data_IF_113832760457
#
_entry.id   IF_113832760457
#
_cell.length_a   1.000
_cell.length_b   1.000
_cell.length_c   1.000
_cell.angle_alpha   90.00
_cell.angle_beta   90.00
_cell.angle_gamma   90.00
#
_symmetry.space_group_name_H-M   'P 1'
#
loop_
_entity.id
_entity.type
_entity.pdbx_description
1 polymer ?
#
# COMPACT_ATOMS: atom_id res chain seq x y z
N UNK A 1 -14.72 72.61 2.94
CA UNK A 1 -14.67 71.52 1.92
C UNK A 1 -13.17 70.87 1.62
N UNK A 2 -13.22 69.91 2.17
CA UNK A 2 -12.18 69.04 2.56
C UNK A 2 -12.62 67.68 2.53
N UNK A 3 -11.97 66.99 1.76
CA UNK A 3 -11.42 65.56 2.98
C UNK A 3 -12.63 64.54 2.39
N UNK A 4 -13.11 63.52 1.55
CA UNK A 4 -14.03 62.09 1.59
C UNK A 4 -13.32 61.34 0.39
N UNK A 5 -11.77 61.29 -0.02
CA UNK A 5 -11.77 60.69 -1.05
C UNK A 5 -10.66 59.86 -0.50
N UNK A 6 -11.08 58.44 0.05
CA UNK A 6 -9.96 57.18 0.26
C UNK A 6 -10.98 56.47 1.33
N UNK A 7 -11.40 55.89 0.47
CA UNK A 7 -11.93 54.14 1.43
C UNK A 7 -13.05 53.34 0.55
N UNK A 8 -12.67 53.66 -0.63
CA UNK A 8 -13.50 52.38 -1.55
C UNK A 8 -13.01 51.41 -2.54
N UNK A 9 -11.43 51.44 -2.37
CA UNK A 9 -10.88 50.84 -2.81
C UNK A 9 -9.93 49.35 -2.23
N UNK A 10 -10.29 49.40 -1.29
CA UNK A 10 -9.71 48.36 -0.43
C UNK A 10 -10.42 47.33 0.41
N UNK A 11 -11.81 46.92 -0.74
CA UNK A 11 -12.80 46.11 -0.23
C UNK A 11 -13.24 45.13 -1.10
N UNK A 12 -12.55 44.95 -2.23
CA UNK A 12 -12.61 43.53 -3.32
C UNK A 12 -11.59 42.46 -3.25
N UNK A 13 -10.14 42.83 -2.40
CA UNK A 13 -8.97 41.45 -2.60
C UNK A 13 -9.64 40.44 -1.50
N UNK A 14 -10.27 40.21 -0.86
CA UNK A 14 -10.45 38.68 0.25
C UNK A 14 -11.72 37.62 0.33
N UNK A 15 -11.78 37.48 -1.32
CA UNK A 15 -13.01 36.53 -1.31
C UNK A 15 -12.04 35.57 -2.66
N UNK A 16 -10.76 35.43 -2.49
CA UNK A 16 -10.51 34.61 -3.58
C UNK A 16 -9.69 33.36 -3.03
N UNK A 17 -10.05 32.84 -1.98
CA UNK A 17 -9.25 31.74 -1.69
C UNK A 17 -10.22 30.70 -2.33
N UNK A 18 -10.53 30.06 -3.83
CA UNK A 18 -10.70 29.05 -3.99
C UNK A 18 -10.39 27.88 -3.51
N UNK A 19 -10.97 27.33 -2.03
CA UNK A 19 -10.84 26.02 -1.71
C UNK A 19 -10.38 25.06 -3.17
N UNK A 20 -9.14 24.72 -3.04
CA UNK A 20 -8.81 23.59 -3.67
C UNK A 20 -9.73 22.73 -3.49
N UNK A 21 -10.86 22.08 -4.16
CA UNK A 21 -11.67 21.10 -3.66
C UNK A 21 -10.80 20.16 -4.33
N UNK A 22 -9.80 19.00 -3.80
CA UNK A 22 -9.36 17.58 -3.84
C UNK A 22 -10.72 16.79 -4.40
N UNK A 23 -11.02 17.36 -5.69
CA UNK A 23 -11.56 16.11 -6.20
C UNK A 23 -10.66 15.03 -6.33
N UNK A 24 -11.40 13.77 -5.02
CA UNK A 24 -10.76 12.52 -5.05
C UNK A 24 -11.48 11.88 -6.21
N UNK A 25 -10.90 12.23 -7.42
CA UNK A 25 -11.68 11.01 -8.66
C UNK A 25 -11.99 9.54 -8.17
N UNK A 26 -13.33 9.55 -8.37
CA UNK A 26 -13.96 8.10 -8.11
C UNK A 26 -13.11 6.97 -9.02
N UNK A 27 -12.42 6.21 -8.46
CA UNK A 27 -11.60 5.46 -9.24
C UNK A 27 -12.44 4.28 -9.96
N UNK A 28 -12.60 4.67 -10.97
CA UNK A 28 -13.65 3.61 -11.47
C UNK A 28 -12.77 2.52 -12.20
N UNK A 29 -13.68 1.16 -11.56
CA UNK A 29 -13.32 -0.17 -11.78
C UNK A 29 -13.10 -0.43 -13.14
N UNK A 30 -11.77 -0.53 -14.04
CA UNK A 30 -11.53 -1.03 -15.14
C UNK A 30 -12.36 -2.05 -15.93
N UNK A 31 -13.52 -1.66 -17.31
CA UNK A 31 -13.97 -2.78 -17.92
C UNK A 31 -13.30 -3.63 -17.66
N UNK A 32 -12.10 -4.32 -18.50
CA UNK A 32 -11.23 -5.15 -18.58
C UNK A 32 -11.35 -6.16 -17.32
N UNK A 33 -11.10 -5.33 -16.31
CA UNK A 33 -11.20 -6.46 -14.98
C UNK A 33 -12.99 -7.39 -14.77
N UNK A 34 -13.39 -6.61 -15.19
CA UNK A 34 -14.95 -6.49 -14.84
C UNK A 34 -15.31 -7.85 -16.20
N UNK A 35 -14.89 -7.40 -16.94
CA UNK A 35 -15.16 -8.83 -18.43
C UNK A 35 -14.37 -9.74 -17.96
N UNK A 36 -13.28 -10.09 -17.39
CA UNK A 36 -12.88 -11.39 -17.07
C UNK A 36 -12.76 -11.85 -15.49
N UNK A 37 -13.19 -10.84 -14.67
CA UNK A 37 -13.68 -10.88 -13.50
C UNK A 37 -14.81 -10.86 -12.88
N UNK A 38 -16.35 -11.11 -13.39
CA UNK A 38 -17.65 -10.32 -13.19
C UNK A 38 -18.08 -11.10 -12.30
N UNK A 39 -17.55 -12.08 -11.56
CA UNK A 39 -18.14 -12.45 -10.42
C UNK A 39 -17.26 -11.38 -9.14
N UNK A 40 -15.96 -10.95 -9.25
CA UNK A 40 -15.30 -10.38 -7.91
C UNK A 40 -16.01 -8.81 -7.69
N UNK A 41 -15.95 -8.84 -6.51
CA UNK A 41 -16.57 -7.57 -6.31
C UNK A 41 -15.04 -6.40 -5.14
N UNK A 42 -14.93 -5.60 -6.23
CA UNK A 42 -14.16 -4.36 -5.87
C UNK A 42 -14.18 -4.26 -4.46
N UNK A 43 -13.18 -4.30 -3.73
CA UNK A 43 -12.93 -3.59 -2.26
C UNK A 43 -12.19 -2.33 -1.96
N UNK A 44 -10.86 -2.93 -2.97
CA UNK A 44 -9.54 -1.29 -2.80
C UNK A 44 -9.35 -1.49 -4.46
N UNK A 45 -9.11 0.12 -4.87
CA UNK A 45 -8.58 0.08 -5.97
C UNK A 45 -7.16 1.18 -5.68
N UNK A 46 -5.78 0.83 -6.24
CA UNK A 46 -4.74 1.96 -6.12
C UNK A 46 -4.24 1.79 -7.16
N UNK A 47 -3.74 2.98 -7.62
CA UNK A 47 -3.14 3.46 -9.30
C UNK A 47 -1.81 4.19 -8.97
N UNK A 48 -0.98 3.36 -9.24
CA UNK A 48 0.09 3.41 -8.92
C UNK A 48 1.08 3.44 -10.09
N UNK A 49 2.62 4.25 -10.75
CA UNK A 49 3.28 3.83 -11.59
C UNK A 49 4.48 3.21 -10.72
N UNK A 50 4.30 1.60 -10.91
CA UNK A 50 5.26 0.86 -10.28
C UNK A 50 6.52 0.52 -11.10
N UNK A 51 6.74 0.79 -12.10
CA UNK A 51 8.18 0.79 -12.89
C UNK A 51 8.89 1.79 -13.58
N UNK A 52 7.80 2.84 -13.38
CA UNK A 52 8.47 4.30 -13.67
C UNK A 52 8.90 4.91 -15.26
N UNK A 53 7.44 4.05 -15.06
CA UNK A 53 7.34 4.30 -16.92
C UNK A 53 6.23 5.40 -17.46
N UNK A 54 5.66 6.42 -16.12
CA UNK A 54 4.95 6.93 -15.87
C UNK A 54 3.72 7.12 -16.56
N UNK A 55 3.04 5.51 -16.48
CA UNK A 55 1.83 5.15 -16.75
C UNK A 55 1.31 4.37 -15.44
N UNK A 56 0.41 4.31 -14.44
CA UNK A 56 -0.04 3.83 -13.55
C UNK A 56 -0.79 2.42 -14.20
N UNK A 57 -0.28 1.54 -12.91
CA UNK A 57 -0.88 0.05 -13.07
C UNK A 57 -1.88 0.49 -11.89
N UNK A 58 -2.99 -0.62 -12.49
CA UNK A 58 -4.44 -0.68 -11.17
C UNK A 58 -4.19 -1.27 -10.55
N UNK A 59 -3.90 -1.92 -9.07
CA UNK A 59 -3.59 -2.83 -8.24
C UNK A 59 -5.50 -3.21 -7.60
N UNK A 60 -5.89 -4.15 -7.75
CA UNK A 60 -7.06 -4.09 -7.00
C UNK A 60 -7.35 -5.64 -6.07
N UNK A 61 -8.10 -4.97 -4.93
CA UNK A 61 -8.02 -6.06 -4.46
C UNK A 61 -9.77 -6.30 -4.15
N UNK A 62 -10.39 -7.21 -4.28
CA UNK A 62 -12.00 -8.22 -4.09
C UNK A 62 -12.05 -7.84 -2.61
N UNK A 63 -13.60 -7.84 -2.31
CA UNK A 63 -14.12 -8.75 -1.23
C UNK A 63 -13.88 -9.48 -1.07
N UNK A 64 -13.38 -10.96 -1.58
CA UNK A 64 -13.13 -12.25 -1.69
C UNK A 64 -11.54 -12.44 -1.29
N UNK A 65 -11.15 -11.29 -1.39
CA UNK A 65 -9.22 -11.39 -1.06
C UNK A 65 -8.49 -11.85 -1.81
N UNK A 66 -8.83 -11.57 -3.32
CA UNK A 66 -8.07 -11.92 -4.58
C UNK A 66 -7.39 -10.09 -4.78
N UNK A 67 -6.33 -10.65 -5.18
CA UNK A 67 -5.09 -9.15 -5.31
C UNK A 67 -4.83 -9.82 -6.65
N UNK A 68 -4.76 -8.54 -7.40
CA UNK A 68 -4.83 -8.32 -9.19
C UNK A 68 -3.89 -6.91 -9.51
N UNK A 69 -3.14 -7.28 -10.28
CA UNK A 69 -2.72 -5.88 -11.36
C UNK A 69 -3.56 -5.80 -12.28
N UNK A 70 -3.59 -4.67 -12.80
CA UNK A 70 -3.79 -4.14 -14.58
C UNK A 70 -2.76 -3.07 -15.22
N UNK A 71 -1.92 -3.94 -16.42
CA UNK A 71 -1.21 -3.19 -16.96
C UNK A 71 -1.27 -3.62 -18.42
N UNK A 72 -1.57 -2.44 -18.98
CA UNK A 72 -1.75 -2.31 -20.41
C UNK A 72 -2.72 -3.21 -20.83
N UNK A 73 -4.33 -3.01 -20.27
CA UNK A 73 -5.18 -4.30 -20.54
C UNK A 73 -5.11 -5.65 -20.11
N UNK A 74 -3.73 -6.08 -19.75
CA UNK A 74 -3.81 -7.34 -19.20
C UNK A 74 -3.93 -7.15 -17.53
N UNK A 75 -5.23 -7.93 -17.10
CA UNK A 75 -5.27 -8.48 -15.96
C UNK A 75 -4.12 -9.86 -15.29
N UNK A 76 -3.67 -9.79 -14.48
CA UNK A 76 -2.75 -10.37 -13.52
C UNK A 76 -3.19 -10.70 -11.69
N UNK A 77 -3.52 -12.02 -11.71
CA UNK A 77 -3.52 -12.42 -10.75
C UNK A 77 -2.12 -12.59 -9.48
N UNK A 78 -2.20 -11.65 -8.44
CA UNK A 78 -0.65 -11.80 -7.49
C UNK A 78 -1.48 -12.45 -6.34
N UNK A 79 -2.44 -12.65 -5.78
CA UNK A 79 -2.59 -13.40 -4.47
C UNK A 79 -4.13 -13.92 -4.22
N UNK A 80 -4.03 -14.90 -3.34
CA UNK A 80 -5.25 -14.55 -3.10
C UNK A 80 -5.36 -15.02 -1.67
N UNK A 81 -6.55 -15.20 -0.85
CA UNK A 81 -6.68 -15.24 0.94
C UNK A 81 -6.38 -14.13 1.31
N UNK A 82 -6.27 -13.00 0.63
CA UNK A 82 -6.00 -11.43 1.91
C UNK A 82 -7.11 -10.89 2.06
N UNK A 83 -7.05 -11.92 3.43
CA UNK A 83 -8.55 -11.60 4.17
C UNK A 83 -8.25 -11.62 5.43
N UNK A 84 -8.62 -10.46 6.39
CA UNK A 84 -8.50 -10.70 7.76
C UNK A 84 -9.54 -11.29 8.28
N UNK A 85 -8.74 -11.80 9.65
CA UNK A 85 -10.44 -12.44 10.44
C UNK A 85 -11.61 -11.72 11.02
N UNK A 86 -12.65 -11.86 10.68
CA UNK A 86 -13.32 -11.64 11.96
C UNK A 86 -13.01 -10.40 13.12
N UNK A 87 -13.43 -9.74 13.01
CA UNK A 87 -12.77 -8.73 14.68
C UNK A 87 -11.95 -7.94 13.94
N UNK A 88 -10.82 -8.16 13.16
CA UNK A 88 -9.39 -7.82 12.75
C UNK A 88 -9.90 -6.12 11.66
N UNK A 89 -8.74 -5.46 11.59
CA UNK A 89 -8.67 -4.07 10.82
C UNK A 89 -9.03 -4.96 9.18
N UNK A 90 -9.52 -4.49 8.75
CA UNK A 90 -9.65 -5.15 6.98
C UNK A 90 -8.46 -5.13 6.29
N UNK A 91 -8.19 -5.93 5.12
CA UNK A 91 -6.78 -6.07 4.18
C UNK A 91 -6.53 -4.32 3.89
N UNK A 92 -4.95 -4.28 3.89
CA UNK A 92 -4.67 -2.70 3.15
C UNK A 92 -3.68 -3.21 2.12
N UNK A 93 -4.23 -2.48 0.96
CA UNK A 93 -2.99 -2.48 -0.19
C UNK A 93 -2.41 -1.05 -0.26
N UNK A 94 -0.95 -0.94 0.44
CA UNK A 94 0.02 0.37 0.62
C UNK A 94 1.10 0.16 -0.76
N UNK A 95 1.45 1.47 -1.12
CA UNK A 95 2.55 1.45 -1.95
C UNK A 95 3.55 1.84 -1.01
N UNK A 96 4.83 1.37 -1.60
CA UNK A 96 5.89 0.93 -0.80
C UNK A 96 7.13 1.20 -1.42
N UNK A 97 8.19 2.26 -1.36
CA UNK A 97 9.44 3.00 -1.85
C UNK A 97 10.60 2.20 -1.16
N UNK A 98 11.21 0.89 -1.44
CA UNK A 98 12.18 0.70 -0.69
C UNK A 98 13.25 1.19 -1.08
N UNK A 99 13.44 2.32 -2.47
CA UNK A 99 14.70 2.78 -3.07
C UNK A 99 13.91 3.67 -3.76
N UNK A 100 14.78 4.78 -4.74
CA UNK A 100 14.15 6.01 -5.07
C UNK A 100 13.06 5.91 -6.48
N UNK A 101 13.76 4.60 -7.15
CA UNK A 101 14.02 4.05 -8.38
C UNK A 101 12.93 3.11 -8.30
N UNK A 102 12.29 2.57 -7.14
CA UNK A 102 11.22 1.14 -7.21
C UNK A 102 10.59 1.06 -6.21
N UNK A 103 9.16 1.06 -6.84
CA UNK A 103 7.98 0.73 -5.88
C UNK A 103 7.59 -0.60 -6.05
N UNK A 104 6.92 -1.03 -4.59
CA UNK A 104 6.42 -2.04 -4.42
C UNK A 104 4.90 -1.98 -3.94
N UNK A 105 4.32 -3.17 -4.08
CA UNK A 105 3.21 -2.61 -3.23
C UNK A 105 3.18 -4.01 -2.26
N UNK A 106 2.58 -3.86 -1.17
CA UNK A 106 2.45 -4.26 -0.53
C UNK A 106 0.98 -4.65 0.42
N UNK A 107 0.35 -5.94 0.52
CA UNK A 107 -0.52 -6.41 0.59
C UNK A 107 -0.42 -6.75 2.22
N UNK A 108 -0.92 -6.27 3.09
CA UNK A 108 -1.31 -6.61 4.67
C UNK A 108 -3.16 -6.76 5.04
N UNK A 109 -2.61 -8.45 5.70
CA UNK A 109 -4.07 -8.40 6.82
C UNK A 109 -3.35 -9.06 8.16
N UNK A 110 -4.52 -9.48 8.67
CA UNK A 110 -4.56 -9.51 10.10
C UNK A 110 -5.28 -10.51 10.55
N UNK A 111 -4.63 -11.45 11.42
CA UNK A 111 -5.36 -11.96 12.21
C UNK A 111 -5.17 -12.65 13.67
N UNK A 112 -6.12 -13.24 14.70
CA UNK A 112 -5.95 -13.56 15.68
C UNK A 112 -4.70 -14.95 16.11
N UNK A 113 -3.82 -14.48 17.28
CA UNK A 113 -4.32 -13.23 18.58
C UNK A 113 -3.75 -12.10 18.42
N UNK A 114 -2.85 -12.27 17.36
CA UNK A 114 -2.48 -10.43 17.37
C UNK A 114 -1.56 -10.68 16.26
N UNK A 115 -1.85 -11.35 15.06
CA UNK A 115 -0.61 -11.47 13.95
C UNK A 115 -1.15 -10.59 12.71
N UNK A 116 -0.01 -9.81 12.21
CA UNK A 116 -0.03 -9.31 10.86
C UNK A 116 0.84 -9.70 9.98
N UNK A 117 0.11 -10.28 8.70
CA UNK A 117 0.82 -10.53 7.59
C UNK A 117 1.19 -9.69 6.71
N UNK A 118 2.15 -9.92 5.58
CA UNK A 118 2.51 -9.05 4.60
C UNK A 118 3.02 -9.46 3.50
N UNK A 119 2.71 -9.67 2.26
CA UNK A 119 3.13 -9.62 1.25
C UNK A 119 3.19 -8.45 0.19
N UNK A 120 4.64 -8.34 -0.23
CA UNK A 120 5.15 -7.98 -0.86
C UNK A 120 5.67 -8.33 -2.36
N UNK A 121 5.08 -7.55 -3.07
CA UNK A 121 5.23 -7.21 -4.57
C UNK A 121 5.73 -6.44 -5.38
N UNK A 122 6.74 -7.11 -6.45
CA UNK A 122 7.65 -6.29 -7.11
C UNK A 122 7.07 -6.06 -8.66
N UNK A 123 6.75 -5.65 -9.68
CA UNK A 123 6.73 -5.10 -10.61
C UNK A 123 8.46 -5.68 -11.63
N UNK A 124 8.18 -7.01 -12.06
CA UNK A 124 9.34 -6.94 -13.17
C UNK A 124 8.83 -7.03 -14.61
N UNK A 125 9.53 -7.46 -15.74
CA UNK A 125 9.33 -7.05 -16.77
C UNK A 125 7.80 -7.50 -17.54
N UNK A 126 7.36 -6.75 -17.01
CA UNK A 126 5.28 -6.84 -16.92
C UNK A 126 4.74 -7.39 -16.14
N UNK A 127 5.24 -8.18 -15.38
CA UNK A 127 4.72 -9.49 -14.02
C UNK A 127 4.79 -8.84 -12.94
N UNK A 128 4.28 -9.47 -11.93
CA UNK A 128 4.13 -8.97 -10.55
C UNK A 128 4.49 -10.36 -9.68
N UNK A 129 5.94 -10.08 -8.85
CA UNK A 129 6.43 -10.94 -8.80
C UNK A 129 6.29 -10.45 -7.23
N UNK A 130 6.14 -11.76 -6.19
CA UNK A 130 5.91 -11.62 -5.01
C UNK A 130 7.79 -11.64 -4.27
N UNK A 131 8.06 -11.03 -3.73
CA UNK A 131 9.71 -10.54 -3.56
C UNK A 131 9.65 -11.01 -1.71
N UNK A 132 8.77 -10.46 -0.99
CA UNK A 132 9.03 -10.79 0.57
C UNK A 132 7.50 -11.48 1.12
N UNK A 133 7.72 -12.60 2.02
CA UNK A 133 6.73 -12.90 2.74
C UNK A 133 6.85 -12.94 3.91
N UNK A 134 6.08 -12.53 4.79
CA UNK A 134 6.66 -12.33 6.39
C UNK A 134 5.06 -12.05 7.54
N UNK A 135 5.03 -12.62 8.18
CA UNK A 135 4.09 -12.82 9.36
C UNK A 135 4.80 -12.21 11.10
N UNK A 136 4.12 -11.21 11.27
CA UNK A 136 4.54 -10.63 12.67
C UNK A 136 3.79 -11.02 13.70
N UNK A 137 3.95 -11.84 14.40
CA UNK A 137 3.42 -12.36 15.38
C UNK A 137 2.51 -10.99 16.55
N UNK A 138 2.97 -9.78 16.91
CA UNK A 138 2.73 -8.31 17.00
C UNK A 138 2.75 -7.01 15.80
N UNK A 139 3.67 -7.26 15.31
CA UNK A 139 3.30 -6.02 13.98
C UNK A 139 3.95 -6.70 12.86
N UNK A 140 3.57 -6.25 11.51
CA UNK A 140 4.30 -5.72 10.65
C UNK A 140 4.36 -4.15 9.83
N UNK A 141 5.47 -3.58 9.84
CA UNK A 141 5.26 -1.97 9.45
C UNK A 141 6.07 -1.65 8.51
N UNK A 142 6.04 -0.54 8.00
CA UNK A 142 6.88 0.45 7.07
C UNK A 142 7.09 1.04 7.82
N UNK A 143 8.95 1.34 7.79
CA UNK A 143 9.73 2.23 8.19
C UNK A 143 10.24 3.19 7.68
N UNK A 144 10.52 3.96 7.03
CA UNK A 144 11.56 4.70 5.69
C UNK A 144 11.48 3.86 4.67
N UNK A 145 12.93 3.60 4.36
CA UNK A 145 13.06 2.22 3.16
C UNK A 145 12.94 0.56 3.77
N UNK A 146 12.41 0.14 4.75
CA UNK A 146 12.23 -0.70 5.36
C UNK A 146 11.11 -1.71 5.83
N UNK A 147 10.81 -3.00 6.34
CA UNK A 147 10.00 -3.42 6.35
C UNK A 147 10.22 -3.88 7.53
N UNK A 148 9.20 -3.72 8.85
CA UNK A 148 9.97 -4.44 10.12
C UNK A 148 8.62 -5.11 10.62
N UNK A 149 9.55 -6.69 10.69
CA UNK A 149 8.71 -7.48 11.73
C UNK A 149 9.13 -7.33 13.23
N UNK A 150 7.75 -7.17 14.06
CA UNK A 150 8.35 -7.57 15.27
C UNK A 150 6.96 -8.95 15.60
N UNK A 151 8.30 -9.73 16.19
CA UNK A 151 7.93 -11.43 16.41
C UNK A 151 8.10 -11.77 18.02
N UNK A 152 7.54 -12.75 18.08
CA UNK A 152 7.69 -13.39 19.95
C UNK A 152 9.14 -13.97 19.79
N UNK A 153 9.87 -13.54 20.71
CA UNK A 153 10.91 -15.18 20.94
C UNK A 153 10.52 -15.57 22.32
N UNK A 154 10.07 -16.67 22.19
CA UNK A 154 9.96 -17.65 23.51
C UNK A 154 10.93 -17.99 23.78
N UNK A 155 11.10 -17.94 25.58
CA UNK A 155 12.00 -18.50 26.22
C UNK A 155 11.48 -19.28 26.65
N UNK A 156 12.61 -20.79 27.41
CA UNK A 156 12.53 -22.20 27.69
C UNK A 156 11.90 -22.37 28.92
N UNK A 157 11.76 -21.47 29.53
CA UNK A 157 11.01 -21.30 30.84
C UNK A 157 9.70 -20.29 30.97
N UNK A 158 9.03 -20.28 29.44
CA UNK A 158 7.76 -19.95 29.14
C UNK A 158 8.02 -18.12 29.45
N UNK A 159 6.88 -17.63 28.77
CA UNK A 159 6.85 -16.11 28.30
C UNK A 159 7.79 -16.14 27.10
N UNK A 160 7.80 -14.71 26.30
CA UNK A 160 8.27 -14.23 25.46
C UNK A 160 9.28 -12.97 25.53
N UNK A 161 10.29 -13.00 24.43
CA UNK A 161 10.42 -11.70 24.26
C UNK A 161 10.74 -10.76 23.26
N UNK A 162 9.89 -9.29 22.66
CA UNK A 162 10.01 -9.08 21.73
C UNK A 162 10.84 -9.01 20.95
N UNK A 163 11.19 -9.19 19.65
CA UNK A 163 12.36 -9.17 18.99
C UNK A 163 11.81 -8.41 17.67
N UNK A 164 12.73 -8.22 16.54
CA UNK A 164 12.86 -6.67 15.86
C UNK A 164 13.74 -7.83 14.36
N UNK A 165 12.88 -7.85 13.30
CA UNK A 165 13.57 -8.06 11.85
C UNK A 165 13.46 -6.84 11.22
N UNK A 166 14.77 -6.62 10.84
CA UNK A 166 14.68 -5.30 9.90
C UNK A 166 14.67 -6.06 8.31
N UNK A 167 13.63 -5.36 7.36
CA UNK A 167 14.39 -6.28 5.92
C UNK A 167 14.55 -4.95 5.23
N UNK A 168 15.10 -4.85 4.82
CA UNK A 168 15.58 -3.98 3.24
C UNK A 168 16.14 -4.53 2.30
N UNK A 169 15.79 -3.68 1.49
CA UNK A 169 15.79 -3.89 -0.05
C UNK A 169 17.07 -3.75 -0.83
N UNK A 170 17.60 -4.89 -1.20
CA UNK A 170 19.33 -4.94 -1.95
C UNK A 170 18.69 -4.90 -3.26
N UNK A 171 18.78 -3.75 -4.24
CA UNK A 171 18.97 -3.30 -5.58
C UNK A 171 19.72 -3.90 -5.98
N UNK A 172 21.14 -4.04 -6.10
CA UNK A 172 21.52 -4.70 -6.92
C UNK A 172 21.46 -6.41 -7.06
N UNK A 173 20.77 -7.17 -5.77
CA UNK A 173 20.11 -8.35 -6.08
C UNK A 173 19.08 -8.69 -5.86
N UNK A 174 18.42 -7.16 -6.08
CA UNK A 174 16.79 -7.84 -6.33
C UNK A 174 15.98 -8.24 -5.21
N UNK A 175 16.31 -8.78 -4.27
CA UNK A 175 15.92 -9.32 -2.91
C UNK A 175 16.15 -8.28 -1.87
N UNK A 176 15.19 -8.75 -0.73
CA UNK A 176 15.30 -8.53 0.70
C UNK A 176 16.45 -8.84 1.56
N UNK A 177 16.99 -7.78 2.24
CA UNK A 177 17.96 -8.67 3.25
C UNK A 177 17.61 -8.29 4.52
N UNK A 178 17.81 -9.38 5.42
CA UNK A 178 17.08 -9.47 6.69
C UNK A 178 18.52 -8.82 7.53
N UNK A 179 17.63 -8.01 8.89
CA UNK A 179 18.98 -7.98 10.13
C UNK A 179 18.18 -8.48 10.64
N UNK A 180 18.89 -8.66 12.26
CA UNK A 180 18.34 -8.78 13.70
C UNK A 180 18.18 -10.54 13.78
N UNK A 181 17.13 -10.26 14.86
CA UNK A 181 16.85 -12.37 14.99
C UNK A 181 15.64 -12.18 14.23
N UNK A 182 15.84 -13.91 13.54
CA UNK A 182 14.42 -14.30 12.51
C UNK A 182 13.58 -15.52 13.38
N UNK A 183 12.43 -15.21 13.12
CA UNK A 183 11.83 -16.53 13.21
C UNK A 183 11.87 -17.86 12.78
#
# INVERSE_FOLDING_TARGET
MKKTLSLLLLMILIFGVVGVQNTVEATTVPAVFKQKFPREQVDQIKNVDLDNDRKNETIILSKQGNLFIIKNKNVQWMARQIISEEDFPPPQILTFKPSKNEVHVVAMYYYGPSNTQAYVYRLSKGKAKNVLNIMGDQAVKISGYNIIQKWKKYRDGGGWDMVVTTYSWNTKQLKYVSKGIKP
#
